data_IF_136061012656
#
_entry.id   IF_136061012656
#
_cell.length_a   1.000
_cell.length_b   1.000
_cell.length_c   1.000
_cell.angle_alpha   90.00
_cell.angle_beta   90.00
_cell.angle_gamma   90.00
#
_symmetry.space_group_name_H-M   'P 1'
#
loop_
_entity.id
_entity.type
_entity.pdbx_description
1 polymer ?
#
# COMPACT_ATOMS: atom_id res chain seq x y z
N UNK A 1 9.74 -12.15 9.71
CA UNK A 1 8.15 -12.05 9.34
C UNK A 1 7.76 -10.93 8.44
N UNK A 2 7.21 -10.74 7.26
CA UNK A 2 6.64 -9.68 6.56
C UNK A 2 4.93 -9.72 7.04
N UNK A 3 4.36 -9.03 7.22
CA UNK A 3 2.86 -8.57 7.11
C UNK A 3 2.50 -8.07 6.22
N UNK A 4 1.24 -8.18 5.72
CA UNK A 4 0.49 -6.90 4.58
C UNK A 4 0.02 -5.90 5.41
N UNK A 5 0.43 -4.60 4.73
CA UNK A 5 -0.31 -3.43 4.61
C UNK A 5 -1.18 -3.66 3.83
N UNK A 6 -2.48 -2.22 4.53
CA UNK A 6 -3.07 -1.46 3.22
C UNK A 6 -2.28 -0.08 3.67
N UNK A 7 -2.02 0.86 2.55
CA UNK A 7 -1.44 1.84 2.40
C UNK A 7 -2.35 2.98 1.84
N UNK A 8 -3.31 3.13 2.73
CA UNK A 8 -4.52 4.28 2.09
C UNK A 8 -3.17 6.14 2.31
N UNK A 9 -3.98 6.71 1.02
CA UNK A 9 -3.56 8.10 1.08
C UNK A 9 -5.00 8.70 0.85
N UNK A 10 -4.90 10.35 1.71
CA UNK A 10 -6.11 11.37 1.04
C UNK A 10 -4.75 12.39 0.88
N UNK A 11 -4.43 12.96 -0.19
CA UNK A 11 -3.44 14.53 -0.87
C UNK A 11 -3.62 15.17 -1.56
N UNK A 12 -4.05 16.33 -0.83
CA UNK A 12 -5.14 17.40 -1.44
C UNK A 12 -4.44 17.83 -2.54
N UNK A 13 -2.78 17.65 -3.06
CA UNK A 13 -2.04 18.63 -4.05
C UNK A 13 -1.76 17.52 -5.34
N UNK A 14 -2.58 17.77 -6.71
CA UNK A 14 -1.88 16.90 -7.28
C UNK A 14 -0.41 16.21 -7.82
N UNK A 15 0.42 17.84 -7.64
CA UNK A 15 1.68 16.88 -8.17
C UNK A 15 2.30 16.49 -6.47
N UNK A 16 2.20 16.33 -5.37
CA UNK A 16 2.41 15.28 -4.41
C UNK A 16 1.47 14.45 -4.36
N UNK A 17 0.64 14.24 -5.11
CA UNK A 17 -0.02 13.22 -5.41
C UNK A 17 0.34 11.61 -6.21
N UNK A 18 0.97 12.39 -7.38
CA UNK A 18 1.81 11.73 -8.57
C UNK A 18 3.25 11.38 -7.61
N UNK A 19 3.95 12.29 -7.10
CA UNK A 19 5.06 11.77 -6.20
C UNK A 19 4.55 10.77 -5.29
N UNK A 20 3.98 10.80 -4.66
CA UNK A 20 3.28 9.74 -3.60
C UNK A 20 2.91 8.25 -4.56
N UNK A 21 2.27 8.11 -5.55
CA UNK A 21 2.00 7.10 -6.36
C UNK A 21 3.41 6.69 -7.10
N UNK A 22 4.22 7.21 -7.57
CA UNK A 22 5.76 7.02 -8.01
C UNK A 22 6.55 6.09 -7.58
N UNK A 23 6.48 6.41 -5.72
CA UNK A 23 7.14 6.01 -4.98
C UNK A 23 6.05 5.06 -3.96
N UNK A 24 5.30 4.98 -4.06
CA UNK A 24 4.13 3.67 -3.99
C UNK A 24 4.65 2.45 -4.56
N UNK A 25 5.01 2.44 -6.08
CA UNK A 25 5.35 1.62 -7.02
C UNK A 25 6.13 0.69 -6.12
N UNK A 26 6.90 1.28 -5.63
CA UNK A 26 8.56 0.71 -5.38
C UNK A 26 8.54 -0.32 -4.04
N UNK A 27 6.88 -0.21 -3.50
CA UNK A 27 6.87 -0.82 -2.20
C UNK A 27 5.50 -1.81 -2.57
N UNK A 28 4.75 -1.82 -3.29
CA UNK A 28 3.79 -2.69 -3.58
C UNK A 28 2.56 -2.53 -4.36
N UNK A 29 1.52 -3.13 -4.69
CA UNK A 29 0.73 -3.20 -5.69
C UNK A 29 -0.85 -2.27 -5.37
N UNK A 30 -0.42 -1.74 -6.80
CA UNK A 30 -1.60 -0.42 -6.85
C UNK A 30 -3.27 -1.28 -6.94
N UNK A 31 -4.12 -0.74 -5.82
CA UNK A 31 -5.29 -1.86 -5.86
C UNK A 31 -6.38 -0.73 -6.09
N UNK A 32 -6.02 0.15 -5.58
CA UNK A 32 -7.64 1.49 -6.27
C UNK A 32 -6.01 2.78 -5.98
N UNK A 33 -7.86 3.88 -6.33
CA UNK A 33 -6.43 5.39 -6.44
C UNK A 33 -5.94 5.86 -5.61
N UNK A 34 -6.58 5.55 -4.37
CA UNK A 34 -5.18 5.79 -3.34
C UNK A 34 -4.93 4.81 -2.40
N UNK A 35 -5.38 3.47 -2.84
CA UNK A 35 -4.95 2.14 -1.94
C UNK A 35 -3.92 1.79 -2.65
N UNK A 36 -3.00 1.29 -2.07
CA UNK A 36 -1.69 0.14 -1.95
C UNK A 36 -2.00 -0.81 -1.34
N UNK A 37 -1.42 -2.38 -2.04
CA UNK A 37 -1.11 -3.36 -1.05
C UNK A 37 0.50 -3.62 -0.84
N UNK A 38 0.80 -3.55 0.63
CA UNK A 38 2.50 -3.89 0.60
C UNK A 38 2.65 -4.95 1.23
N UNK A 39 3.78 -5.46 1.53
CA UNK A 39 4.20 -6.78 2.18
C UNK A 39 5.81 -6.13 2.69
N UNK A 40 5.16 -5.52 3.65
CA UNK A 40 6.57 -4.86 4.63
C UNK A 40 7.28 -6.21 6.11
N UNK A 41 8.56 -5.85 5.49
CA UNK A 41 9.21 -6.46 7.00
C UNK A 41 9.65 -4.86 7.68
N UNK A 42 9.36 -4.64 9.16
CA UNK A 42 9.88 -3.89 9.55
C UNK A 42 11.28 -2.66 9.06
N UNK A 43 11.54 -2.60 8.45
CA UNK A 43 12.82 -2.09 7.91
C UNK A 43 12.08 -1.75 6.50
N UNK A 44 11.28 -2.02 5.91
CA UNK A 44 10.79 -1.85 4.54
C UNK A 44 9.51 -0.82 4.88
N UNK A 45 8.44 -0.97 5.81
CA UNK A 45 7.77 -0.26 6.28
C UNK A 45 8.87 1.03 7.24
N UNK A 46 9.20 1.07 8.06
CA UNK A 46 10.37 2.32 8.18
C UNK A 46 10.81 3.03 6.70
N UNK A 47 11.33 2.88 5.67
CA UNK A 47 11.74 3.17 4.76
C UNK A 47 10.41 4.10 3.70
N UNK A 48 9.17 3.28 3.59
CA UNK A 48 8.09 3.26 3.30
C UNK A 48 7.74 4.93 3.94
N UNK A 49 7.67 4.83 5.25
CA UNK A 49 6.86 6.04 6.13
C UNK A 49 8.24 7.09 5.88
N UNK A 50 9.58 6.58 6.00
CA UNK A 50 10.53 7.95 5.75
C UNK A 50 10.29 8.89 4.20
N UNK A 51 10.52 7.52 2.98
CA UNK A 51 9.64 8.46 2.07
C UNK A 51 8.55 9.14 1.69
N UNK A 52 7.44 8.27 1.91
CA UNK A 52 6.63 9.01 2.09
C UNK A 52 6.54 10.91 2.80
N UNK A 53 7.16 11.05 4.05
CA UNK A 53 7.34 12.04 5.12
C UNK A 53 7.79 12.86 4.20
N UNK A 54 9.06 12.80 3.42
CA UNK A 54 9.43 13.96 2.68
C UNK A 54 8.80 14.63 1.72
N UNK A 55 7.78 13.63 0.90
CA UNK A 55 6.71 14.18 -0.19
C UNK A 55 5.69 14.97 0.46
N UNK A 56 4.91 13.96 1.74
CA UNK A 56 3.75 14.83 2.09
C UNK A 56 3.19 16.18 2.67
N UNK A 57 2.35 16.54 2.72
CA UNK A 57 1.68 17.68 3.71
C UNK A 57 1.52 17.24 4.74
N UNK A 58 2.03 17.55 5.92
CA UNK A 58 1.94 17.20 7.42
C UNK A 58 0.13 17.51 7.60
N UNK A 59 0.45 19.15 7.16
CA UNK A 59 -1.33 19.61 7.37
C UNK A 59 -2.73 19.23 6.68
N UNK A 60 -2.14 18.60 4.98
CA UNK A 60 -3.59 18.47 3.96
C UNK A 60 -3.44 17.26 4.16
N UNK A 61 -2.27 16.56 4.22
CA UNK A 61 -2.42 15.32 3.31
C UNK A 61 -2.49 14.30 4.59
N UNK A 62 -3.28 12.78 4.17
CA UNK A 62 -3.04 11.88 5.20
C UNK A 62 -2.35 10.61 4.67
N UNK A 63 -1.93 9.87 5.07
CA UNK A 63 -1.36 8.31 4.73
C UNK A 63 -2.00 7.46 6.03
N UNK A 64 -2.49 6.22 5.70
CA UNK A 64 -3.02 5.26 6.80
C UNK A 64 -2.28 3.83 6.46
N UNK A 65 -1.71 3.08 7.48
CA UNK A 65 -0.87 2.11 7.50
C UNK A 65 -1.93 1.07 7.87
N UNK A 66 -2.48 -0.15 7.29
CA UNK A 66 -3.52 -0.74 8.29
C UNK A 66 -2.71 -1.64 8.07
N UNK A 67 -2.23 -2.54 9.36
CA UNK A 67 -1.62 -4.28 9.29
C UNK A 67 -2.97 -4.55 9.49
N UNK A 68 -2.12 -5.40 8.16
CA UNK A 68 -3.65 -6.86 8.44
C UNK A 68 -2.70 -8.39 8.86
N UNK A 69 -1.77 -8.28 9.52
CA UNK A 69 -1.17 -9.15 9.91
C UNK A 69 -0.03 -10.07 8.86
N UNK A 70 0.39 -11.28 9.67
CA UNK A 70 1.44 -12.02 8.69
C UNK A 70 0.51 -12.48 7.56
N UNK A 71 1.41 -12.23 6.49
CA UNK A 71 1.49 -12.66 4.97
C UNK A 71 1.29 -14.53 4.85
N UNK A 72 1.60 -14.99 6.12
CA UNK A 72 1.51 -16.63 6.10
C UNK A 72 0.09 -16.89 6.64
N UNK A 73 -0.41 -17.90 6.07
CA UNK A 73 -1.89 -17.81 6.96
C UNK A 73 -3.22 -17.23 6.71
N UNK A 74 -3.03 -15.95 5.82
CA UNK A 74 -4.40 -14.98 5.67
C UNK A 74 -4.67 -15.67 4.12
N UNK A 75 -5.86 -16.61 5.16
CA UNK A 75 -7.12 -16.44 3.64
C UNK A 75 -7.22 -15.14 2.69
N UNK A 76 -7.94 -15.42 1.53
CA UNK A 76 -8.22 -14.42 0.86
C UNK A 76 -9.80 -13.50 1.35
N UNK A 77 -10.15 -13.87 2.84
CA UNK A 77 -11.23 -13.34 3.20
C UNK A 77 -11.09 -11.78 4.61
N UNK A 78 -10.15 -11.35 3.88
CA UNK A 78 -10.11 -10.15 4.85
C UNK A 78 -10.17 -8.89 4.18
N UNK A 79 -10.11 -9.05 3.22
CA UNK A 79 -10.51 -7.65 1.99
C UNK A 79 -12.19 -8.21 1.51
N UNK A 80 -13.36 -7.27 1.74
CA UNK A 80 -14.43 -7.13 0.84
C UNK A 80 -14.70 -6.14 -0.18
N UNK A 81 -14.95 -6.19 -0.85
CA UNK A 81 -15.30 -4.78 -1.69
C UNK A 81 -16.62 -5.16 -2.12
N UNK A 82 -17.75 -3.43 -2.35
CA UNK A 82 -18.74 -3.42 -3.34
C UNK A 82 -18.57 -2.88 -4.52
N UNK A 83 -19.37 -3.51 -5.38
CA UNK A 83 -19.31 -3.15 -6.99
C UNK A 83 -18.28 -3.85 -7.47
N UNK A 84 -17.30 -3.11 -7.62
CA UNK A 84 -16.03 -3.67 -8.83
C UNK A 84 -15.49 -5.08 -7.60
N UNK A 85 -15.24 -6.07 -8.61
CA UNK A 85 -14.47 -7.13 -7.54
C UNK A 85 -13.19 -6.90 -7.13
N UNK A 86 -12.66 -6.89 -5.58
CA UNK A 86 -11.30 -6.96 -5.09
C UNK A 86 -10.75 -8.03 -6.06
N UNK A 87 -9.52 -8.08 -6.85
CA UNK A 87 -8.92 -9.39 -7.52
C UNK A 87 -7.59 -9.22 -6.78
N UNK A 88 -7.54 -9.92 -5.96
CA UNK A 88 -5.90 -9.97 -4.94
C UNK A 88 -5.27 -10.53 -6.40
N UNK A 89 -4.23 -9.52 -6.91
CA UNK A 89 -3.21 -9.72 -7.40
C UNK A 89 -2.36 -10.60 -6.97
N UNK A 90 -3.02 -12.02 -7.02
CA UNK A 90 -2.29 -13.22 -7.15
C UNK A 90 -0.61 -13.24 -7.45
N UNK A 91 0.39 -13.04 -7.01
CA UNK A 91 1.67 -13.00 -7.50
C UNK A 91 1.99 -14.19 -8.52
N UNK A 92 1.29 -14.47 -9.92
CA UNK A 92 1.52 -15.05 -10.70
C UNK A 92 2.90 -15.33 -10.57
N UNK A 93 3.29 -16.63 -10.06
CA UNK A 93 4.46 -16.98 -9.87
C UNK A 93 5.28 -17.88 -11.16
N UNK A 94 5.32 -16.82 -12.28
CA UNK A 94 6.33 -17.21 -13.28
C UNK A 94 7.31 -17.92 -13.35
N UNK A 95 7.11 -19.02 -13.14
CA UNK A 95 8.69 -19.86 -12.89
C UNK A 95 8.66 -19.92 -15.00
N UNK A 96 10.06 -19.17 -15.08
CA UNK A 96 10.86 -19.96 -16.36
C UNK A 96 11.37 -20.71 -16.23
#
# INVERSE_FOLDING_TARGET
MRNTYLVCYDICDDKRLRKVFKTMRDFGDHLQYSIFECQFTPVDLAKCRHELNEIIHHYEDQVLFVDLGPVEGRGDRVISALGKAYTSLDASCIIV
#
